data_IF_150456169655
#
_entry.id   IF_150456169655
#
_cell.length_a   1.000
_cell.length_b   1.000
_cell.length_c   1.000
_cell.angle_alpha   90.00
_cell.angle_beta   90.00
_cell.angle_gamma   90.00
#
_symmetry.space_group_name_H-M   'P 1'
#
loop_
_entity.id
_entity.type
_entity.pdbx_description
1 polymer ?
#
# COMPACT_ATOMS: atom_id res chain seq x y z
N UNK A 1 -18.22 -23.81 -0.08
CA UNK A 1 -19.58 -23.76 -0.32
C UNK A 1 -19.09 -23.00 -1.94
N UNK A 2 -17.62 -21.85 -2.34
CA UNK A 2 -17.91 -21.42 -3.77
C UNK A 2 -17.30 -22.24 -4.66
N UNK A 3 -16.37 -23.48 -4.24
CA UNK A 3 -16.50 -24.55 -5.31
C UNK A 3 -17.69 -25.41 -5.61
N UNK A 4 -18.89 -25.86 -4.66
CA UNK A 4 -20.15 -26.56 -5.04
C UNK A 4 -20.72 -25.39 -6.14
N UNK A 5 -21.07 -23.64 -5.35
CA UNK A 5 -21.43 -22.60 -6.39
C UNK A 5 -21.53 -23.07 -7.82
N UNK A 6 -19.81 -23.33 -8.57
CA UNK A 6 -19.34 -23.37 -9.79
C UNK A 6 -19.32 -24.29 -10.05
N UNK A 7 -19.71 -25.88 -10.19
CA UNK A 7 -20.22 -27.11 -10.04
C UNK A 7 -18.81 -27.84 -9.86
N UNK A 8 -17.54 -27.42 -9.16
CA UNK A 8 -16.77 -28.48 -8.56
C UNK A 8 -16.92 -28.82 -7.35
N UNK A 9 -15.80 -30.57 -7.77
CA UNK A 9 -15.98 -31.19 -6.74
C UNK A 9 -15.17 -30.81 -5.50
N UNK A 10 -15.62 -30.99 -4.07
CA UNK A 10 -15.04 -30.16 -3.27
C UNK A 10 -13.62 -30.22 -3.14
N UNK A 11 -12.75 -31.76 -3.77
CA UNK A 11 -11.74 -31.88 -3.31
C UNK A 11 -10.78 -31.83 -4.55
N UNK A 12 -11.64 -31.01 -5.87
CA UNK A 12 -10.94 -30.76 -6.80
C UNK A 12 -9.64 -29.92 -7.08
N UNK A 13 -10.00 -28.90 -6.07
CA UNK A 13 -9.09 -27.86 -5.88
C UNK A 13 -8.57 -27.61 -4.42
N UNK A 14 -7.84 -27.62 -4.38
CA UNK A 14 -7.32 -27.14 -2.92
C UNK A 14 -6.48 -26.08 -2.54
N UNK A 15 -7.12 -25.14 -1.36
CA UNK A 15 -6.23 -23.66 -1.45
C UNK A 15 -5.65 -24.11 0.22
N UNK A 16 -4.05 -23.97 0.14
CA UNK A 16 -3.83 -24.39 1.48
C UNK A 16 -3.55 -23.23 2.34
N UNK A 17 -3.73 -22.96 3.64
CA UNK A 17 -3.20 -22.12 4.71
C UNK A 17 -2.42 -21.16 4.04
N UNK A 18 -1.67 -21.32 3.43
CA UNK A 18 -0.47 -20.85 2.90
C UNK A 18 -0.75 -19.30 2.12
N UNK A 19 -1.78 -20.41 1.08
CA UNK A 19 -2.00 -19.98 -0.50
C UNK A 19 -3.18 -18.40 -0.03
N UNK A 20 -4.52 -19.21 1.03
CA UNK A 20 -5.35 -18.30 1.41
C UNK A 20 -4.46 -17.22 2.28
N UNK A 21 -3.53 -17.06 2.81
CA UNK A 21 -2.65 -16.06 3.23
C UNK A 21 -2.45 -15.05 2.66
N UNK A 22 -1.48 -15.63 1.15
CA UNK A 22 -1.18 -14.93 0.35
C UNK A 22 -1.87 -13.94 -0.48
N UNK A 23 -3.41 -14.97 -0.36
CA UNK A 23 -4.23 -13.66 -0.93
C UNK A 23 -4.81 -12.55 0.02
N UNK A 24 -5.04 -13.09 1.17
CA UNK A 24 -5.74 -12.21 1.70
C UNK A 24 -4.20 -11.40 1.94
N UNK A 25 -3.27 -10.80 1.75
CA UNK A 25 -2.20 -10.32 2.38
C UNK A 25 -1.62 -9.34 0.86
N UNK A 26 -1.68 -10.36 -0.13
CA UNK A 26 -1.86 -9.35 -1.42
C UNK A 26 -2.57 -8.94 -2.61
N UNK A 27 -3.91 -9.13 -2.10
CA UNK A 27 -5.25 -9.10 -3.08
C UNK A 27 -6.43 -8.59 -2.20
N UNK A 28 -6.48 -8.44 -1.00
CA UNK A 28 -7.63 -8.23 -0.29
C UNK A 28 -6.74 -6.92 0.76
N UNK A 29 -7.58 -5.97 1.19
CA UNK A 29 -7.30 -4.80 2.27
C UNK A 29 -8.93 -4.84 2.70
N UNK A 30 -9.02 -5.35 3.56
CA UNK A 30 -10.24 -5.53 4.02
C UNK A 30 -10.42 -6.23 5.57
N UNK A 31 -11.47 -5.34 6.67
CA UNK A 31 -11.09 -5.68 7.90
C UNK A 31 -12.18 -7.34 7.92
N UNK A 32 -12.90 -7.52 6.90
CA UNK A 32 -13.67 -8.71 7.06
C UNK A 32 -13.17 -9.68 5.46
N UNK A 33 -14.04 -10.66 5.22
CA UNK A 33 -13.56 -11.42 4.08
C UNK A 33 -14.23 -11.63 2.94
N UNK A 34 -15.08 -10.86 2.94
CA UNK A 34 -16.01 -10.59 1.78
C UNK A 34 -15.27 -10.26 0.24
N UNK A 35 -14.12 -9.67 0.29
CA UNK A 35 -13.08 -9.91 -0.93
C UNK A 35 -12.57 -11.34 -1.36
N UNK A 36 -11.86 -11.78 0.37
CA UNK A 36 -11.36 -13.20 0.07
C UNK A 36 -12.20 -13.91 -0.50
N UNK A 37 -13.79 -13.68 -0.21
CA UNK A 37 -14.90 -14.47 -1.05
C UNK A 37 -15.24 -14.45 -1.92
N UNK A 38 -14.97 -13.30 -2.91
CA UNK A 38 -14.80 -13.12 -4.33
C UNK A 38 -13.56 -13.36 -4.97
N UNK A 39 -12.58 -13.15 -4.34
CA UNK A 39 -10.90 -13.85 -5.39
C UNK A 39 -11.49 -15.29 -5.55
N UNK A 40 -12.03 -15.87 -4.00
CA UNK A 40 -11.98 -17.74 -4.17
C UNK A 40 -13.10 -17.73 -4.99
N UNK A 41 -14.28 -17.16 -5.64
CA UNK A 41 -15.27 -17.45 -6.51
C UNK A 41 -14.58 -17.50 -7.96
N UNK A 42 -13.77 -16.02 -8.17
CA UNK A 42 -12.71 -15.95 -9.32
C UNK A 42 -11.88 -17.25 -10.19
N UNK A 43 -11.38 -17.65 -8.34
CA UNK A 43 -10.15 -18.80 -8.65
C UNK A 43 -11.17 -20.07 -9.28
N UNK A 44 -12.24 -20.34 -8.22
CA UNK A 44 -13.22 -21.23 -8.53
C UNK A 44 -13.82 -21.52 -10.20
N UNK A 45 -13.87 -20.16 -10.71
CA UNK A 45 -14.35 -20.03 -12.06
C UNK A 45 -13.31 -20.41 -13.02
N UNK A 46 -12.75 -19.59 -12.34
CA UNK A 46 -11.36 -20.34 -13.97
C UNK A 46 -11.25 -21.97 -13.77
N UNK A 47 -10.90 -22.41 -12.57
CA UNK A 47 -11.02 -23.75 -12.35
C UNK A 47 -11.82 -24.44 -13.08
N UNK A 48 -13.04 -24.28 -12.68
CA UNK A 48 -14.44 -24.55 -13.73
C UNK A 48 -14.04 -24.66 -15.65
N UNK A 49 -13.87 -23.57 -15.61
CA UNK A 49 -13.45 -22.99 -17.27
C UNK A 49 -12.20 -24.17 -17.86
N UNK A 50 -11.41 -24.33 -16.78
CA UNK A 50 -10.32 -25.37 -17.26
C UNK A 50 -10.31 -26.64 -17.68
N UNK A 51 -11.74 -27.38 -16.44
CA UNK A 51 -11.91 -28.59 -15.98
C UNK A 51 -12.90 -28.42 -17.43
N UNK A 52 -13.74 -27.48 -18.48
CA UNK A 52 -14.81 -27.55 -19.28
C UNK A 52 -14.19 -27.74 -20.20
N UNK A 53 -12.78 -27.32 -20.47
CA UNK A 53 -11.87 -27.16 -21.58
C UNK A 53 -11.21 -28.35 -21.98
N UNK A 54 -11.07 -29.30 -21.05
CA UNK A 54 -10.14 -30.42 -20.49
C UNK A 54 -8.61 -30.49 -20.42
N UNK A 55 -8.61 -28.86 -19.89
CA UNK A 55 -7.01 -28.73 -19.97
C UNK A 55 -6.62 -29.13 -18.13
N UNK A 56 -5.27 -29.35 -18.19
CA UNK A 56 -5.03 -29.56 -16.96
C UNK A 56 -4.82 -28.43 -16.16
N UNK A 57 -5.28 -28.33 -14.67
CA UNK A 57 -4.67 -27.63 -14.15
C UNK A 57 -4.34 -27.73 -12.37
N UNK A 58 -3.65 -27.14 -11.66
CA UNK A 58 -3.08 -27.28 -10.64
C UNK A 58 -4.38 -27.85 -9.46
N UNK A 59 -3.91 -29.17 -8.56
CA UNK A 59 -5.44 -29.16 -8.09
C UNK A 59 -4.74 -28.29 -6.80
N UNK A 60 -3.58 -28.53 -6.25
CA UNK A 60 -3.37 -27.94 -4.85
C UNK A 60 -2.82 -26.68 -5.23
N UNK A 61 -3.20 -25.30 -5.26
CA UNK A 61 -2.79 -23.77 -5.71
C UNK A 61 -2.02 -23.20 -4.59
N UNK A 62 -0.56 -22.93 -5.38
CA UNK A 62 0.43 -22.61 -4.56
C UNK A 62 0.40 -21.05 -4.41
N UNK A 63 0.88 -20.14 -3.53
CA UNK A 63 1.34 -18.72 -4.00
C UNK A 63 1.60 -18.36 -5.19
N UNK A 64 2.38 -19.16 -5.69
CA UNK A 64 3.22 -19.23 -6.87
C UNK A 64 2.23 -19.03 -8.31
N UNK A 65 1.13 -19.62 -8.69
CA UNK A 65 0.07 -19.40 -9.47
C UNK A 65 -1.16 -18.90 -8.96
N UNK A 66 -0.90 -17.60 -8.21
CA UNK A 66 -2.28 -17.09 -7.80
C UNK A 66 -1.72 -15.60 -8.97
N UNK A 67 -0.77 -15.53 -9.65
CA UNK A 67 -0.61 -14.60 -10.98
C UNK A 67 -1.62 -15.52 -11.59
N UNK A 68 -1.62 -16.31 -12.28
CA UNK A 68 -2.40 -16.88 -13.10
C UNK A 68 -3.79 -17.32 -12.86
N UNK A 69 -4.25 -17.40 -11.69
CA UNK A 69 -5.59 -16.96 -11.12
C UNK A 69 -6.37 -15.48 -11.32
N UNK A 70 -5.77 -14.54 -10.65
CA UNK A 70 -5.84 -13.21 -9.59
C UNK A 70 -4.83 -12.03 -10.42
N UNK A 71 -3.75 -12.43 -11.56
CA UNK A 71 -3.64 -11.19 -11.88
C UNK A 71 -2.72 -10.97 -11.25
N UNK A 72 -2.17 -9.47 -10.82
CA UNK A 72 -0.82 -9.08 -10.68
C UNK A 72 -1.31 -8.49 -8.97
N UNK A 73 -0.83 -8.97 -7.92
CA UNK A 73 -1.03 -8.35 -6.54
C UNK A 73 -0.95 -7.10 -6.48
N UNK A 74 -1.99 -6.34 -5.91
CA UNK A 74 -2.11 -4.96 -5.72
C UNK A 74 -1.89 -4.13 -4.34
N UNK A 75 -1.56 -5.20 -3.55
CA UNK A 75 -0.82 -5.18 -2.34
C UNK A 75 0.47 -6.31 -2.08
N UNK A 76 1.05 -5.25 -3.28
CA UNK A 76 2.51 -6.20 -2.66
C UNK A 76 3.57 -5.77 -1.94
N UNK A 77 3.71 -5.82 -0.69
CA UNK A 77 4.43 -4.81 0.33
C UNK A 77 6.25 -5.08 -0.27
N UNK A 78 6.53 -5.94 -1.45
CA UNK A 78 8.01 -5.73 -1.43
C UNK A 78 8.66 -4.89 -2.48
N UNK A 79 7.72 -3.75 -2.79
CA UNK A 79 8.47 -2.49 -3.59
C UNK A 79 8.71 -1.85 -2.78
N UNK A 80 8.76 -1.87 -1.48
CA UNK A 80 9.24 -0.31 -0.32
C UNK A 80 11.00 -0.73 -0.98
N UNK A 81 11.43 0.72 -1.89
CA UNK A 81 12.73 0.78 -1.35
C UNK A 81 13.13 0.99 -0.91
N UNK A 82 14.21 -0.09 -0.15
CA UNK A 82 15.16 -0.02 0.83
C UNK A 82 16.26 0.75 0.88
N UNK A 83 16.16 1.34 -0.31
CA UNK A 83 17.36 2.52 -0.23
C UNK A 83 16.82 3.70 0.37
N UNK A 84 18.18 3.77 1.20
CA UNK A 84 18.23 5.41 1.56
C UNK A 84 17.71 7.01 0.72
N UNK A 85 16.95 7.32 0.61
CA UNK A 85 17.28 8.38 -0.34
C UNK A 85 17.16 9.64 0.77
N UNK A 86 17.62 10.94 0.04
CA UNK A 86 17.43 11.95 0.95
C UNK A 86 15.92 12.75 0.32
N UNK A 87 15.73 13.13 1.65
CA UNK A 87 14.22 13.70 1.65
C UNK A 87 12.92 12.63 1.53
N UNK A 88 13.48 11.29 1.84
CA UNK A 88 12.69 10.78 1.82
C UNK A 88 12.36 10.07 3.22
N UNK A 89 11.10 10.22 3.85
CA UNK A 89 10.85 9.57 5.26
C UNK A 89 9.74 8.89 5.55
N UNK A 90 10.32 7.19 6.03
CA UNK A 90 8.84 6.41 6.08
C UNK A 90 8.05 6.92 7.18
N UNK A 91 6.67 7.04 6.82
CA UNK A 91 5.40 7.61 7.80
C UNK A 91 4.84 6.37 8.36
N UNK A 92 4.38 6.37 9.35
CA UNK A 92 3.89 5.36 9.80
C UNK A 92 2.17 5.87 10.34
N UNK A 93 0.96 5.07 9.56
CA UNK A 93 -0.20 5.53 9.30
C UNK A 93 -0.66 4.16 9.94
N UNK A 94 -2.11 4.18 10.67
CA UNK A 94 -2.75 3.36 11.02
C UNK A 94 -4.22 3.11 10.13
N UNK A 95 -4.42 2.06 10.04
CA UNK A 95 -5.75 2.03 9.08
C UNK A 95 -7.01 1.28 9.71
N UNK A 96 -8.58 1.19 9.07
CA UNK A 96 -8.85 0.40 9.87
C UNK A 96 -8.86 -1.45 9.36
N UNK A 97 -7.90 -1.81 8.72
CA UNK A 97 -7.27 -2.75 8.02
C UNK A 97 -5.98 -3.28 8.45
N UNK A 98 -5.03 -2.10 9.75
CA UNK A 98 -4.34 -2.74 10.05
C UNK A 98 -2.87 -1.45 9.75
N UNK A 99 -1.85 -1.49 10.01
CA UNK A 99 -0.90 -0.39 9.75
C UNK A 99 -0.50 -0.60 8.50
N UNK A 100 -0.16 0.84 7.93
CA UNK A 100 0.26 0.99 6.63
C UNK A 100 2.22 1.82 6.40
N UNK A 101 2.15 1.77 5.42
CA UNK A 101 3.79 2.77 5.27
C UNK A 101 3.78 3.71 4.42
N UNK A 102 3.75 4.57 4.63
CA UNK A 102 3.83 5.45 3.66
C UNK A 102 5.47 6.63 3.66
N UNK A 103 5.69 6.82 2.31
CA UNK A 103 7.08 7.42 1.90
C UNK A 103 6.26 8.92 1.80
N UNK A 104 6.66 9.54 2.72
CA UNK A 104 7.19 10.98 2.42
C UNK A 104 8.26 11.91 2.09
N UNK A 105 7.73 12.39 1.14
CA UNK A 105 8.84 12.92 0.33
C UNK A 105 9.04 14.21 0.70
N UNK A 106 10.08 14.72 0.50
CA UNK A 106 10.39 16.50 0.77
C UNK A 106 11.69 16.87 0.20
N UNK A 107 11.02 17.75 -0.88
CA UNK A 107 12.22 18.40 -1.72
C UNK A 107 11.88 19.88 -1.36
N UNK A 108 13.41 20.94 -1.80
CA UNK A 108 13.95 22.05 -1.43
C UNK A 108 13.79 22.93 -2.80
N UNK A 109 13.61 23.67 -3.35
CA UNK A 109 14.49 24.84 -3.70
C UNK A 109 14.31 26.41 -3.28
N UNK A 110 15.21 26.71 -4.43
CA UNK A 110 15.92 28.29 -3.91
C UNK A 110 14.43 29.01 -4.14
N UNK A 111 14.30 30.04 -3.15
CA UNK A 111 13.38 30.96 -3.02
C UNK A 111 13.06 32.06 -1.81
N UNK A 112 12.07 32.87 -1.33
CA UNK A 112 12.37 33.46 -0.69
C UNK A 112 11.85 33.15 0.57
N UNK A 113 11.98 31.71 0.77
CA UNK A 113 11.76 30.99 2.02
C UNK A 113 10.35 31.07 2.84
N UNK A 114 9.66 31.40 2.56
CA UNK A 114 8.33 31.66 3.42
C UNK A 114 7.14 30.27 2.64
N UNK A 115 7.43 29.96 1.74
CA UNK A 115 6.05 28.74 1.13
C UNK A 115 6.63 27.75 1.80
N UNK A 116 5.86 26.88 2.27
CA UNK A 116 5.37 25.54 2.64
C UNK A 116 4.22 25.17 1.19
N UNK A 117 4.31 24.42 0.36
CA UNK A 117 3.85 23.72 -0.05
C UNK A 117 3.36 22.40 -0.34
N UNK A 118 2.14 21.87 0.01
CA UNK A 118 1.78 20.39 1.04
C UNK A 118 0.94 19.78 -0.94
N UNK A 119 1.50 18.70 -1.16
CA UNK A 119 0.74 17.65 -2.39
C UNK A 119 0.49 16.75 -1.79
N UNK A 120 -0.60 15.87 -2.71
CA UNK A 120 -1.01 14.50 -2.07
C UNK A 120 -2.43 14.49 -1.11
N UNK A 121 -2.78 13.42 -1.14
CA UNK A 121 -4.39 12.82 -0.39
C UNK A 121 -3.97 13.34 1.06
N UNK A 122 -3.59 14.51 1.36
CA UNK A 122 -3.58 15.37 3.05
C UNK A 122 -5.30 15.76 3.17
N UNK A 123 -5.22 15.29 4.16
CA UNK A 123 -6.52 15.76 5.06
C UNK A 123 -6.08 16.94 6.10
N UNK A 124 -6.96 17.09 6.65
CA UNK A 124 -6.43 18.90 7.48
C UNK A 124 -5.31 18.72 8.48
N UNK A 125 -6.14 17.40 9.22
CA UNK A 125 -4.95 16.77 10.46
C UNK A 125 -3.31 16.83 9.70
N UNK A 126 -3.12 16.72 8.80
CA UNK A 126 -2.41 15.92 7.88
C UNK A 126 -1.31 17.14 7.59
N UNK A 127 -2.25 17.88 7.17
CA UNK A 127 -1.11 19.64 6.71
C UNK A 127 -1.39 20.30 8.02
N UNK A 128 -1.95 20.20 8.99
CA UNK A 128 -2.12 20.87 10.43
C UNK A 128 -0.46 20.39 10.81
N UNK A 129 -0.19 18.81 10.64
CA UNK A 129 1.11 17.85 11.15
C UNK A 129 2.44 18.21 10.52
N UNK A 130 2.37 18.86 8.86
CA UNK A 130 3.15 18.80 8.54
C UNK A 130 3.42 20.48 8.67
N UNK A 131 2.86 21.88 9.05
CA UNK A 131 2.87 22.69 9.37
C UNK A 131 3.57 22.87 10.71
N UNK A 132 3.23 22.04 11.62
CA UNK A 132 3.58 22.05 13.34
C UNK A 132 5.23 21.82 12.81
N UNK A 133 5.00 20.66 12.30
CA UNK A 133 6.50 19.90 12.05
C UNK A 133 7.65 20.74 11.32
N UNK A 134 7.63 21.87 10.98
CA UNK A 134 7.98 22.49 9.92
C UNK A 134 8.31 23.83 11.08
N UNK A 135 7.51 24.38 11.57
CA UNK A 135 7.87 25.44 13.06
C UNK A 135 9.03 24.57 14.14
N UNK A 136 8.53 23.55 14.30
CA UNK A 136 9.24 22.78 15.57
C UNK A 136 10.42 22.91 15.08
N UNK A 137 10.98 22.99 13.37
CA UNK A 137 12.52 22.94 13.14
C UNK A 137 12.80 24.31 13.29
N UNK A 138 11.95 25.25 12.92
CA UNK A 138 12.59 26.37 12.62
C UNK A 138 12.43 26.77 14.15
N UNK A 139 12.29 26.51 14.93
CA UNK A 139 12.64 26.94 16.49
C UNK A 139 13.97 26.22 16.69
N UNK A 140 14.02 25.42 16.25
CA UNK A 140 15.57 24.57 17.19
C UNK A 140 16.72 24.47 15.73
N UNK A 141 16.67 25.66 15.29
CA UNK A 141 17.59 25.37 14.07
C UNK A 141 19.13 25.31 14.21
N UNK A 142 19.28 26.12 15.80
CA UNK A 142 20.68 25.54 16.18
C UNK A 142 21.16 24.49 16.40
N UNK A 143 19.68 23.77 17.23
CA UNK A 143 20.29 22.35 17.64
C UNK A 143 20.22 21.31 16.65
N UNK A 144 19.50 21.94 15.76
CA UNK A 144 19.55 20.48 14.46
C UNK A 144 20.59 20.69 13.45
N UNK A 145 21.21 21.58 13.68
CA UNK A 145 22.73 22.50 12.66
C UNK A 145 22.27 22.95 11.55
N UNK A 146 20.43 23.99 10.81
CA UNK A 146 20.18 24.23 10.33
C UNK A 146 20.46 25.93 10.27
N UNK A 147 21.31 26.17 8.84
CA UNK A 147 21.62 27.53 8.63
C UNK A 147 20.90 28.55 8.87
N UNK A 148 20.74 29.79 9.78
CA UNK A 148 20.37 30.62 10.13
C UNK A 148 18.99 31.25 9.06
N UNK A 149 19.99 31.42 7.76
CA UNK A 149 19.19 31.64 6.77
C UNK A 149 18.75 30.56 5.68
N UNK A 150 18.62 28.95 6.03
CA UNK A 150 18.07 28.63 5.67
C UNK A 150 16.55 28.44 4.72
N UNK A 151 15.65 29.04 6.16
CA UNK A 151 14.54 29.29 6.10
C UNK A 151 14.02 30.44 5.10
N UNK A 152 14.79 31.21 4.91
CA UNK A 152 15.05 33.04 4.68
C UNK A 152 15.38 32.48 2.61
N UNK A 153 15.75 31.58 2.44
CA UNK A 153 16.43 31.28 1.20
C UNK A 153 16.17 30.10 0.48
N UNK A 154 14.78 29.13 1.33
CA UNK A 154 14.56 28.00 0.78
C UNK A 154 13.18 27.89 0.80
N UNK A 155 12.45 27.73 0.01
CA UNK A 155 11.08 27.18 -0.21
C UNK A 155 10.86 25.43 -0.06
N UNK A 156 9.89 25.09 0.92
CA UNK A 156 10.01 23.49 1.17
C UNK A 156 8.79 23.20 0.51
N UNK A 157 8.86 21.57 -0.38
CA UNK A 157 7.48 21.02 -1.03
C UNK A 157 7.86 19.59 0.13
N UNK A 158 6.27 19.37 0.77
CA UNK A 158 6.08 18.05 0.97
C UNK A 158 5.31 17.35 0.29
N UNK A 159 5.36 16.44 -0.40
CA UNK A 159 4.56 15.47 -0.68
C UNK A 159 4.09 14.19 -0.02
N UNK A 160 3.10 13.64 0.19
CA UNK A 160 2.49 12.81 0.67
C UNK A 160 2.01 11.78 -0.55
N UNK A 161 1.99 11.09 -1.03
CA UNK A 161 1.96 9.87 -2.24
C UNK A 161 0.13 9.30 -1.78
N UNK A 162 -0.27 8.72 -2.30
CA UNK A 162 -1.80 7.82 -1.86
C UNK A 162 -1.46 6.43 -1.50
N UNK A 163 -2.42 6.49 -0.30
CA UNK A 163 -2.13 5.49 0.04
C UNK A 163 -3.26 5.41 1.43
N UNK A 164 -2.87 6.70 1.83
CA UNK A 164 -3.80 7.12 2.94
C UNK A 164 -4.49 7.92 2.62
N UNK A 165 -5.41 7.07 3.71
CA UNK A 165 -7.65 7.26 3.56
C UNK A 165 -7.12 9.26 4.26
N UNK A 166 -7.87 9.61 3.65
CA UNK A 166 -7.74 11.46 4.16
C UNK A 166 -8.83 11.36 5.67
N UNK A 167 -8.16 12.12 6.47
CA UNK A 167 -8.76 11.91 8.12
C UNK A 167 -8.84 13.42 8.60
#
# INVERSE_FOLDING_TARGET
KQWENHGIATKAVQVPKKTIRAIVEGYTRESGVRGLDKLLAKIARKAARKTALDETFTITLQPTDLYDYLGVAPYDASEQSQKEEIGIVTGLAWTSVGGEILEIETSLSKGKGDKLTLTGNLGDVMKESATLGLEYIRAHQSQLGVAPDFFETHNIHIHVPEGAIPK
#
